data_IF_866330198691
#
_entry.id   IF_866330198691
#
_cell.length_a   1.000
_cell.length_b   1.000
_cell.length_c   1.000
_cell.angle_alpha   90.00
_cell.angle_beta   90.00
_cell.angle_gamma   90.00
#
_symmetry.space_group_name_H-M   'P 1'
#
loop_
_entity.id
_entity.type
_entity.pdbx_description
1 polymer ?
#
# COMPACT_ATOMS: atom_id res chain seq x y z
N UNK A 1 19.46 -14.23 17.53
CA UNK A 1 19.37 -13.39 17.94
C UNK A 1 21.46 -13.00 18.54
N UNK A 2 22.28 -12.26 18.40
CA UNK A 2 23.21 -12.09 18.69
C UNK A 2 23.52 -11.02 19.72
N UNK A 3 24.53 -11.23 20.38
CA UNK A 3 25.03 -11.03 21.83
C UNK A 3 26.38 -10.18 21.55
N UNK A 4 26.71 -8.94 21.94
CA UNK A 4 28.04 -8.88 20.98
C UNK A 4 28.07 -7.03 22.58
N UNK A 5 29.35 -6.98 22.32
CA UNK A 5 29.87 -6.02 23.45
C UNK A 5 29.46 -4.50 22.96
N UNK A 6 29.17 -3.78 23.82
CA UNK A 6 28.51 -2.11 23.18
C UNK A 6 29.93 -1.38 22.75
N UNK A 7 29.05 -0.73 21.46
CA UNK A 7 29.97 0.18 21.17
C UNK A 7 30.34 1.78 21.59
N UNK A 8 31.72 2.39 22.44
CA UNK A 8 31.18 4.13 22.53
C UNK A 8 32.47 3.83 23.15
N UNK A 9 32.88 5.26 23.79
CA UNK A 9 34.10 5.74 24.74
C UNK A 9 34.11 5.14 25.90
N UNK A 10 34.58 4.13 26.33
CA UNK A 10 34.58 3.36 27.28
C UNK A 10 34.68 3.35 29.14
N UNK A 11 34.03 2.78 29.86
CA UNK A 11 34.14 2.29 31.33
C UNK A 11 34.69 0.69 31.13
N UNK A 12 34.75 0.23 32.59
CA UNK A 12 35.18 -1.37 32.73
C UNK A 12 34.06 -2.30 32.26
N UNK A 13 32.32 -1.78 32.06
CA UNK A 13 31.30 -2.47 31.81
C UNK A 13 31.24 -2.38 30.76
N UNK A 14 31.68 -1.69 29.81
CA UNK A 14 31.53 -1.62 27.99
C UNK A 14 32.80 -2.50 27.50
N UNK A 15 33.69 -2.58 28.41
CA UNK A 15 35.14 -3.57 27.82
C UNK A 15 34.55 -4.88 28.27
N UNK A 16 33.99 -5.24 29.23
CA UNK A 16 34.24 -6.31 29.98
C UNK A 16 32.80 -7.12 29.54
N UNK A 17 31.83 -6.56 29.44
CA UNK A 17 30.58 -7.20 29.61
C UNK A 17 29.91 -6.88 28.30
N UNK A 18 28.92 -8.11 27.58
CA UNK A 18 28.28 -8.06 26.22
C UNK A 18 27.16 -8.10 26.32
N UNK A 19 26.48 -6.70 26.56
CA UNK A 19 24.70 -6.43 26.74
C UNK A 19 24.38 -5.76 25.41
N UNK A 20 24.85 -5.35 24.41
CA UNK A 20 24.35 -4.92 22.96
C UNK A 20 24.10 -6.20 22.48
N UNK A 21 22.40 -6.45 22.00
CA UNK A 21 21.67 -7.01 21.45
C UNK A 21 21.30 -6.72 20.27
N UNK A 22 21.89 -7.80 18.76
CA UNK A 22 20.78 -7.50 17.48
C UNK A 22 19.80 -9.06 17.13
N UNK A 23 18.56 -8.40 16.88
CA UNK A 23 17.44 -9.68 16.72
C UNK A 23 17.32 -8.93 15.03
N UNK A 24 17.08 -10.49 14.72
CA UNK A 24 17.16 -10.51 12.79
C UNK A 24 15.64 -11.33 12.42
N UNK A 25 14.63 -10.43 12.42
CA UNK A 25 13.62 -11.15 11.68
C UNK A 25 13.54 -12.05 10.46
N UNK A 26 13.96 -13.20 10.61
CA UNK A 26 14.44 -14.21 9.84
C UNK A 26 13.57 -14.39 8.44
N UNK A 27 11.82 -14.24 8.40
CA UNK A 27 11.10 -14.25 7.21
C UNK A 27 11.49 -12.91 6.43
N UNK A 28 12.01 -11.69 6.66
CA UNK A 28 11.85 -10.38 5.96
C UNK A 28 13.08 -9.92 5.83
N UNK A 29 14.31 -10.86 6.70
CA UNK A 29 15.47 -10.02 6.76
C UNK A 29 16.15 -8.91 7.80
N UNK A 30 14.66 -8.15 8.30
CA UNK A 30 14.80 -7.13 8.76
C UNK A 30 15.61 -7.00 10.30
N UNK A 31 16.62 -5.93 10.60
CA UNK A 31 17.51 -5.88 11.70
C UNK A 31 17.22 -4.92 12.78
N UNK A 32 16.89 -5.39 13.91
CA UNK A 32 16.97 -4.23 14.72
C UNK A 32 17.97 -4.81 16.13
N UNK A 33 19.00 -3.84 16.46
CA UNK A 33 20.02 -3.85 17.64
C UNK A 33 19.55 -2.46 18.70
N UNK A 34 20.01 -2.93 20.39
CA UNK A 34 19.87 -1.96 21.12
C UNK A 34 20.67 -2.61 22.01
N UNK A 35 21.62 -0.89 22.42
CA UNK A 35 23.00 -1.37 23.24
C UNK A 35 22.76 -0.05 24.52
N UNK A 36 21.60 0.40 24.35
CA UNK A 36 21.59 1.73 25.10
C UNK A 36 21.39 1.48 27.41
N UNK A 37 21.09 0.15 27.06
CA UNK A 37 21.15 -0.02 28.56
C UNK A 37 22.28 -0.59 28.68
N UNK A 38 22.73 -1.25 30.55
CA UNK A 38 23.65 -1.42 30.93
C UNK A 38 23.14 -3.19 30.79
N UNK A 39 21.52 -3.61 31.31
CA UNK A 39 21.08 -4.89 30.83
C UNK A 39 20.81 -5.52 29.69
N UNK A 40 21.19 -6.64 29.60
CA UNK A 40 21.34 -7.25 28.07
C UNK A 40 19.42 -7.56 28.30
N UNK A 41 19.01 -8.23 28.88
CA UNK A 41 17.37 -7.90 29.20
C UNK A 41 16.94 -6.83 28.69
N UNK A 42 16.67 -5.52 29.03
CA UNK A 42 16.32 -4.52 28.88
C UNK A 42 16.36 -4.26 27.04
N UNK A 43 18.00 -4.26 26.99
CA UNK A 43 18.17 -4.56 25.24
C UNK A 43 18.07 -5.03 24.50
N UNK A 44 17.35 -6.69 25.00
CA UNK A 44 16.68 -7.67 24.21
C UNK A 44 15.42 -7.13 23.96
N UNK A 45 14.74 -6.17 25.23
CA UNK A 45 13.48 -5.92 24.95
C UNK A 45 13.07 -4.85 24.17
N UNK A 46 14.04 -3.90 23.92
CA UNK A 46 14.25 -2.45 22.97
C UNK A 46 14.27 -2.53 22.18
N UNK A 47 15.36 -3.63 21.65
CA UNK A 47 15.16 -4.38 19.68
C UNK A 47 14.06 -4.94 19.36
N UNK A 48 13.45 -6.10 20.52
CA UNK A 48 12.23 -6.20 20.15
C UNK A 48 10.69 -5.36 19.65
N UNK A 49 11.08 -4.85 20.40
CA UNK A 49 9.89 -3.40 20.45
C UNK A 49 10.52 -2.58 19.13
N UNK A 50 11.37 -2.62 18.44
CA UNK A 50 11.95 -1.47 17.62
C UNK A 50 11.93 -2.95 15.78
N UNK A 51 12.18 -4.08 16.26
CA UNK A 51 11.56 -5.24 15.74
C UNK A 51 10.22 -4.86 14.81
N UNK A 52 9.33 -5.01 15.96
CA UNK A 52 7.92 -5.52 15.73
C UNK A 52 7.55 -4.36 14.94
N UNK A 53 8.36 -2.63 15.65
CA UNK A 53 7.34 -1.62 14.84
C UNK A 53 7.89 -1.67 12.94
N UNK A 54 9.16 -1.86 12.66
CA UNK A 54 9.45 -2.42 12.02
C UNK A 54 9.26 -3.01 10.70
N UNK A 55 8.70 -4.56 11.61
CA UNK A 55 7.78 -5.34 10.45
C UNK A 55 6.38 -5.19 10.43
N UNK A 56 5.49 -4.08 11.45
CA UNK A 56 4.25 -3.37 11.58
C UNK A 56 4.00 -2.58 10.23
N UNK A 57 5.40 -1.57 10.30
CA UNK A 57 5.29 -0.82 8.91
C UNK A 57 5.40 -0.78 7.80
N UNK A 58 6.71 -2.27 7.46
CA UNK A 58 7.00 -2.87 6.09
C UNK A 58 5.50 -3.78 5.85
N UNK A 59 4.76 -3.97 6.45
CA UNK A 59 3.50 -5.05 6.24
C UNK A 59 2.41 -4.10 5.72
N UNK A 60 1.96 -2.77 6.36
CA UNK A 60 1.77 -1.51 5.85
C UNK A 60 1.80 -1.24 4.81
N UNK A 61 3.33 -1.09 4.18
CA UNK A 61 3.93 -0.05 2.90
C UNK A 61 3.49 -1.23 1.96
N UNK A 62 3.54 -2.67 2.11
CA UNK A 62 3.29 -3.45 1.05
C UNK A 62 2.05 -3.61 0.97
N UNK A 63 0.92 -3.27 1.74
CA UNK A 63 -0.54 -3.33 1.50
C UNK A 63 -0.99 -1.70 0.71
N UNK A 64 -0.42 -1.07 1.15
CA UNK A 64 -0.36 0.23 0.59
C UNK A 64 0.08 0.45 -0.90
N UNK A 65 1.03 -0.09 -1.17
CA UNK A 65 1.63 -0.74 -2.46
C UNK A 65 0.78 -1.39 -3.20
N UNK A 66 0.05 -2.42 -2.64
CA UNK A 66 -0.76 -3.74 -3.42
C UNK A 66 -1.98 -2.74 -3.11
N UNK A 67 -2.18 -2.05 -2.87
CA UNK A 67 -4.06 -1.29 -2.48
C UNK A 67 -3.52 -0.10 -4.45
N UNK A 68 -1.99 0.44 -3.77
CA UNK A 68 -1.86 1.14 -5.03
C UNK A 68 -1.82 0.83 -6.27
N UNK A 69 -1.34 -0.08 -6.40
CA UNK A 69 -1.46 -1.49 -7.91
C UNK A 69 -2.41 -1.77 -8.73
N UNK A 70 -3.37 -2.21 -7.58
CA UNK A 70 -5.09 -2.56 -7.70
C UNK A 70 -5.65 -0.76 -8.25
N UNK A 71 -5.76 -0.06 -7.45
CA UNK A 71 -6.19 1.22 -7.63
C UNK A 71 -5.69 1.97 -9.25
N UNK A 72 -4.40 1.39 -9.69
CA UNK A 72 -3.71 1.62 -10.76
C UNK A 72 -3.85 3.24 -10.75
N UNK A 73 -3.56 3.83 -12.05
CA UNK A 73 -3.11 5.02 -11.85
C UNK A 73 -4.00 6.18 -11.44
N UNK A 74 -3.72 7.04 -11.07
CA UNK A 74 -4.86 8.20 -10.02
C UNK A 74 -5.30 8.50 -11.37
N UNK A 75 -6.52 8.64 -11.83
CA UNK A 75 -6.98 10.01 -12.83
C UNK A 75 -7.01 11.42 -12.20
N UNK A 76 -6.15 11.66 -12.84
CA UNK A 76 -5.90 13.19 -12.17
C UNK A 76 -7.69 14.09 -13.00
N UNK A 77 -8.02 15.03 -11.55
CA UNK A 77 -9.28 15.39 -12.12
C UNK A 77 -9.08 16.60 -12.98
N UNK A 78 -9.75 16.43 -13.73
CA UNK A 78 -8.89 17.57 -14.76
C UNK A 78 -10.82 17.35 -16.49
N UNK A 79 -10.89 18.50 -16.54
CA UNK A 79 -11.71 18.94 -18.31
C UNK A 79 -10.50 17.68 -19.08
N UNK A 80 -11.73 16.52 -19.97
CA UNK A 80 -11.37 15.78 -20.83
C UNK A 80 -11.20 14.38 -20.27
N UNK A 81 -10.75 14.12 -18.92
CA UNK A 81 -10.28 12.87 -18.06
C UNK A 81 -11.60 12.13 -17.37
N UNK A 82 -12.80 12.70 -18.01
CA UNK A 82 -13.96 11.81 -17.75
C UNK A 82 -14.43 10.89 -18.39
N UNK A 83 -14.68 9.72 -17.67
CA UNK A 83 -14.97 7.97 -18.36
C UNK A 83 -16.05 8.10 -19.15
N UNK A 84 -16.98 8.62 -18.74
CA UNK A 84 -18.48 8.51 -18.90
C UNK A 84 -18.83 10.10 -18.98
N UNK A 85 -19.77 10.21 -20.17
CA UNK A 85 -20.78 11.72 -20.11
C UNK A 85 -21.94 11.55 -19.45
N UNK A 86 -22.85 11.98 -18.45
CA UNK A 86 -24.29 12.26 -18.05
C UNK A 86 -24.91 13.69 -18.52
N UNK A 87 -25.84 13.87 -19.45
CA UNK A 87 -26.57 14.74 -20.04
C UNK A 87 -27.86 14.65 -19.79
N UNK A 88 -28.50 15.40 -18.96
CA UNK A 88 -29.88 15.79 -18.87
C UNK A 88 -30.84 16.82 -19.44
N UNK A 89 -29.91 17.49 -19.87
CA UNK A 89 -30.33 18.65 -20.60
C UNK A 89 -29.74 19.04 -21.23
N UNK A 90 -29.90 19.65 -22.63
CA UNK A 90 -31.41 19.69 -23.18
C UNK A 90 -31.74 18.49 -23.67
N UNK A 91 -30.94 17.22 -23.76
CA UNK A 91 -31.44 15.95 -24.18
C UNK A 91 -31.10 15.10 -23.23
N UNK A 92 -31.27 13.98 -23.22
CA UNK A 92 -31.09 12.71 -22.23
C UNK A 92 -30.37 11.85 -22.62
N UNK A 93 -28.86 11.72 -22.47
CA UNK A 93 -27.44 10.82 -22.86
C UNK A 93 -26.95 10.59 -21.90
N UNK A 94 -26.80 9.52 -21.76
CA UNK A 94 -25.56 8.22 -21.20
C UNK A 94 -24.62 7.71 -22.30
N UNK A 95 -23.21 8.40 -22.47
CA UNK A 95 -22.12 8.07 -23.19
C UNK A 95 -21.36 7.68 -22.23
N UNK A 96 -20.65 6.50 -22.54
CA UNK A 96 -19.24 6.22 -22.02
C UNK A 96 -18.02 6.32 -22.70
N UNK A 97 -17.25 6.49 -22.93
CA UNK A 97 -16.22 7.56 -23.68
C UNK A 97 -15.23 6.56 -23.89
N UNK A 98 -15.41 5.27 -23.16
CA UNK A 98 -14.21 4.51 -23.53
C UNK A 98 -14.86 3.47 -24.58
N UNK A 99 -15.94 3.14 -24.56
CA UNK A 99 -16.40 1.82 -25.44
C UNK A 99 -17.52 2.38 -26.26
N UNK A 100 -18.01 3.38 -26.04
CA UNK A 100 -19.18 4.15 -27.10
C UNK A 100 -20.27 4.07 -26.48
N UNK A 101 -20.73 2.70 -25.86
CA UNK A 101 -21.97 2.88 -25.21
C UNK A 101 -22.31 3.99 -24.67
N UNK A 102 -23.74 3.91 -25.12
CA UNK A 102 -24.73 5.10 -24.74
C UNK A 102 -25.97 4.70 -24.45
N UNK A 103 -27.22 5.06 -23.92
CA UNK A 103 -28.44 5.21 -23.25
C UNK A 103 -28.91 6.58 -22.97
N UNK A 104 -30.34 6.17 -23.76
CA UNK A 104 -31.00 7.75 -23.55
C UNK A 104 -32.24 7.31 -22.53
N UNK A 105 -31.94 6.32 -21.55
CA UNK A 105 -32.68 6.55 -20.33
C UNK A 105 -31.78 6.61 -19.04
N UNK A 106 -32.20 7.85 -18.76
CA UNK A 106 -30.42 8.69 -17.67
C UNK A 106 -31.30 8.42 -16.23
N UNK A 107 -32.57 8.16 -16.59
CA UNK A 107 -33.02 8.24 -15.06
C UNK A 107 -32.65 6.35 -14.43
N UNK A 108 -33.02 5.61 -15.62
CA UNK A 108 -32.72 4.06 -15.26
C UNK A 108 -30.98 4.08 -14.52
N UNK A 109 -30.61 4.51 -15.75
CA UNK A 109 -29.01 4.05 -15.33
C UNK A 109 -28.56 4.78 -14.03
N UNK A 110 -29.24 6.37 -13.14
CA UNK A 110 -28.96 6.69 -12.06
C UNK A 110 -29.40 5.95 -11.28
N UNK A 111 -30.65 4.78 -11.32
CA UNK A 111 -31.16 4.22 -10.70
C UNK A 111 -30.23 2.91 -10.25
N UNK A 112 -29.11 2.89 -11.08
CA UNK A 112 -28.46 1.61 -11.55
C UNK A 112 -28.59 0.91 -12.10
N UNK A 113 -29.07 1.12 -13.32
CA UNK A 113 -29.01 -0.17 -14.49
C UNK A 113 -27.46 0.63 -14.84
N UNK A 114 -27.07 -0.34 -14.89
CA UNK A 114 -25.35 -0.05 -15.40
C UNK A 114 -24.63 -1.28 -15.64
N UNK A 115 -25.51 -2.27 -16.38
CA UNK A 115 -24.89 -3.80 -16.88
C UNK A 115 -24.43 -3.57 -17.91
N UNK A 116 -25.09 -3.17 -18.48
CA UNK A 116 -24.93 -2.87 -20.77
C UNK A 116 -23.63 -1.91 -20.30
N UNK A 117 -23.46 -0.81 -19.54
CA UNK A 117 -21.77 -0.19 -19.65
C UNK A 117 -21.04 -1.02 -18.98
N UNK A 118 -21.00 -1.64 -17.39
CA UNK A 118 -20.12 -2.46 -16.93
C UNK A 118 -19.95 -3.40 -18.40
N UNK A 119 -20.77 -4.56 -19.07
CA UNK A 119 -20.55 -5.42 -19.62
C UNK A 119 -19.67 -5.08 -21.06
N UNK A 120 -20.00 -3.64 -21.55
CA UNK A 120 -19.08 -3.14 -22.50
C UNK A 120 -17.66 -3.18 -21.76
N UNK A 121 -17.44 -2.32 -20.70
CA UNK A 121 -16.20 -2.16 -21.00
C UNK A 121 -15.13 -3.35 -20.30
N UNK A 122 -15.70 -4.32 -19.62
CA UNK A 122 -14.86 -5.73 -19.49
C UNK A 122 -14.67 -6.09 -20.53
N UNK A 123 -15.80 -5.97 -21.94
CA UNK A 123 -15.44 -6.47 -23.41
C UNK A 123 -14.24 -5.69 -23.92
N UNK A 124 -14.33 -4.43 -23.95
CA UNK A 124 -13.32 -3.17 -24.62
C UNK A 124 -12.19 -3.39 -23.52
N UNK A 125 -11.77 -3.58 -21.99
CA UNK A 125 -10.58 -4.18 -21.43
C UNK A 125 -10.19 -5.50 -22.16
N UNK A 126 -10.79 -6.60 -22.38
CA UNK A 126 -10.49 -7.66 -23.14
C UNK A 126 -9.33 -7.29 -24.35
N UNK A 127 -10.40 -6.91 -25.17
CA UNK A 127 -9.58 -6.11 -26.02
C UNK A 127 -8.19 -5.87 -26.10
N UNK A 128 -8.08 -4.61 -25.42
CA UNK A 128 -7.12 -3.81 -25.07
C UNK A 128 -6.33 -4.61 -24.34
N UNK A 129 -6.26 -5.63 -23.58
CA UNK A 129 -5.04 -6.57 -23.55
C UNK A 129 -5.06 -7.80 -23.79
N UNK A 130 -5.11 -7.44 -24.88
CA UNK A 130 -5.03 -8.42 -26.26
C UNK A 130 -3.96 -7.88 -27.32
N UNK A 131 -3.73 -6.71 -26.63
CA UNK A 131 -2.56 -5.80 -27.94
C UNK A 131 -1.31 -5.57 -26.94
#
# INVERSE_FOLDING_TARGET
>A
MEVYRASGAGGQHVNKTSSAVRLIHKPTGLVAASQQERSQLQNRENAYKKLKTMVATRIEEEREAELARIAGKQATVGWGTQIRSYVLQPYQMVKDLRTDVESGNVTAVLDGDLDEFMEGYLRWRRTEAGR
#
